data_IF_465450725700
#
_entry.id   IF_465450725700
#
_cell.length_a   1.000
_cell.length_b   1.000
_cell.length_c   1.000
_cell.angle_alpha   90.00
_cell.angle_beta   90.00
_cell.angle_gamma   90.00
#
_symmetry.space_group_name_H-M   'P 1'
#
loop_
_entity.id
_entity.type
_entity.pdbx_description
1 polymer ?
#
# COMPACT_ATOMS: atom_id res chain seq x y z
N UNK A 1 56.60 -41.17 -41.08
CA UNK A 1 54.94 -41.57 -40.58
C UNK A 1 54.41 -40.47 -39.94
N UNK A 2 53.87 -39.76 -41.14
CA UNK A 2 52.57 -38.81 -40.60
C UNK A 2 51.40 -39.58 -40.34
N UNK A 3 50.79 -39.29 -39.38
CA UNK A 3 49.78 -39.19 -38.56
C UNK A 3 48.72 -38.30 -38.98
N UNK A 4 47.94 -38.49 -40.30
CA UNK A 4 47.46 -37.46 -40.28
C UNK A 4 46.24 -37.12 -39.07
N UNK A 5 45.84 -36.14 -38.41
CA UNK A 5 45.09 -36.13 -37.80
C UNK A 5 44.24 -35.09 -38.25
N UNK A 6 42.94 -35.85 -38.59
CA UNK A 6 41.77 -34.82 -38.82
C UNK A 6 41.35 -33.96 -38.30
N UNK A 7 41.65 -33.00 -38.45
CA UNK A 7 40.79 -32.02 -38.02
C UNK A 7 39.81 -31.66 -37.88
N UNK A 8 39.27 -31.86 -36.78
CA UNK A 8 37.58 -31.86 -36.61
C UNK A 8 37.65 -30.56 -36.60
N UNK A 9 37.22 -29.67 -38.31
CA UNK A 9 36.76 -28.20 -37.58
C UNK A 9 35.44 -28.65 -36.72
N UNK A 10 35.63 -28.25 -35.63
CA UNK A 10 34.27 -27.21 -34.97
C UNK A 10 33.57 -26.38 -35.56
N UNK A 11 32.90 -27.12 -36.24
CA UNK A 11 32.28 -26.01 -36.71
C UNK A 11 31.80 -25.39 -35.54
N UNK A 12 31.63 -23.93 -35.39
CA UNK A 12 31.38 -23.55 -34.47
C UNK A 12 29.77 -22.95 -34.93
N UNK A 13 28.99 -23.49 -34.87
CA UNK A 13 27.88 -23.31 -34.48
C UNK A 13 27.94 -22.02 -33.67
N UNK A 14 27.76 -21.12 -34.56
CA UNK A 14 27.93 -20.11 -33.70
C UNK A 14 26.03 -19.58 -33.36
N UNK A 15 25.83 -20.15 -32.17
CA UNK A 15 24.18 -20.08 -31.81
C UNK A 15 24.53 -18.58 -31.79
N UNK A 16 23.79 -18.02 -32.59
CA UNK A 16 23.06 -17.29 -32.70
C UNK A 16 22.25 -16.84 -31.77
N UNK A 17 22.21 -16.84 -30.33
CA UNK A 17 21.32 -16.87 -29.27
C UNK A 17 20.47 -15.45 -29.50
N UNK A 18 19.86 -15.82 -30.29
CA UNK A 18 19.32 -14.57 -30.54
C UNK A 18 18.50 -14.31 -28.94
N UNK A 19 19.05 -13.63 -28.38
CA UNK A 19 18.40 -13.22 -27.51
C UNK A 19 17.03 -12.27 -27.70
N UNK A 20 16.56 -13.04 -27.94
CA UNK A 20 15.36 -12.41 -28.13
C UNK A 20 15.06 -12.28 -27.02
N UNK A 21 15.38 -11.05 -27.08
CA UNK A 21 14.79 -10.37 -25.99
C UNK A 21 13.67 -10.35 -25.35
N UNK A 22 13.22 -10.69 -25.04
CA UNK A 22 12.71 -10.46 -24.59
C UNK A 22 11.86 -9.29 -24.17
N UNK A 23 11.76 -9.22 -24.29
CA UNK A 23 10.91 -8.00 -23.93
C UNK A 23 10.44 -8.23 -23.68
N UNK A 24 9.70 -9.01 -23.13
CA UNK A 24 9.46 -8.69 -22.16
C UNK A 24 8.43 -7.74 -21.91
N UNK A 25 8.73 -7.07 -21.71
CA UNK A 25 8.18 -6.41 -21.56
C UNK A 25 7.28 -6.74 -21.48
N UNK A 26 6.92 -6.91 -21.61
CA UNK A 26 5.85 -6.32 -20.92
C UNK A 26 5.42 -6.40 -19.95
N UNK A 27 5.36 -6.46 -19.99
CA UNK A 27 4.52 -6.54 -19.09
C UNK A 27 4.07 -6.58 -18.59
N UNK A 28 3.83 -5.70 -18.72
CA UNK A 28 3.32 -5.42 -18.29
C UNK A 28 2.04 -5.85 -17.60
N UNK A 29 1.25 -5.94 -17.63
CA UNK A 29 0.89 -6.29 -17.49
C UNK A 29 0.29 -5.86 -17.10
N UNK A 30 -0.33 -6.00 -16.84
CA UNK A 30 -1.07 -5.49 -16.42
C UNK A 30 -1.42 -5.60 -15.61
N UNK A 31 -2.32 -5.71 -15.35
CA UNK A 31 -2.46 -5.38 -14.83
C UNK A 31 -3.55 -5.64 -14.57
N UNK A 32 -3.69 -6.39 -14.67
CA UNK A 32 -4.27 -7.07 -13.79
C UNK A 32 -5.81 -6.89 -13.99
N UNK A 33 -6.04 -6.97 -14.96
CA UNK A 33 -7.48 -6.48 -14.95
C UNK A 33 -8.56 -6.93 -13.63
N UNK A 34 -8.24 -6.90 -12.64
CA UNK A 34 -8.98 -6.86 -11.55
C UNK A 34 -8.36 -6.33 -10.64
N UNK A 35 -7.56 -5.36 -10.99
CA UNK A 35 -7.20 -4.63 -9.60
C UNK A 35 -8.06 -3.00 -9.56
N UNK A 36 -8.78 -2.96 -9.25
CA UNK A 36 -9.23 -1.75 -9.32
C UNK A 36 -9.20 -1.18 -8.05
N UNK A 37 -8.25 -0.53 -7.86
CA UNK A 37 -7.85 0.53 -6.79
C UNK A 37 -9.18 1.35 -6.21
N UNK A 38 -9.41 1.45 -5.40
CA UNK A 38 -10.85 2.30 -4.42
C UNK A 38 -9.79 3.16 -3.57
N UNK A 39 -10.27 4.36 -3.67
CA UNK A 39 -10.23 5.52 -3.23
C UNK A 39 -10.41 5.36 -1.46
N UNK A 40 -9.78 5.88 -0.62
CA UNK A 40 -10.29 6.13 0.54
C UNK A 40 -10.17 7.32 1.44
N UNK A 41 -11.21 7.56 2.01
CA UNK A 41 -11.53 9.15 2.64
C UNK A 41 -11.30 8.40 4.06
N UNK A 42 -10.64 9.39 5.12
CA UNK A 42 -10.62 9.53 6.58
C UNK A 42 -10.88 10.41 7.15
N UNK A 43 -11.70 10.28 7.90
CA UNK A 43 -12.06 11.67 8.63
C UNK A 43 -11.62 11.69 10.21
N UNK A 44 -11.35 12.49 11.01
CA UNK A 44 -11.10 12.47 12.51
C UNK A 44 -11.89 13.65 13.06
N UNK A 45 -12.41 13.32 14.30
CA UNK A 45 -13.23 14.19 14.72
C UNK A 45 -12.44 13.92 16.35
N UNK A 46 -12.61 14.85 17.30
CA UNK A 46 -12.14 15.00 18.50
C UNK A 46 -13.35 15.41 19.28
N UNK A 47 -13.75 14.59 20.41
CA UNK A 47 -15.00 14.47 21.28
C UNK A 47 -14.17 13.93 22.49
N UNK A 48 -14.26 14.41 23.52
CA UNK A 48 -13.73 14.06 24.57
C UNK A 48 -14.53 12.77 25.49
N UNK A 49 -13.90 11.70 26.01
CA UNK A 49 -12.26 11.10 25.87
C UNK A 49 -12.17 10.42 24.46
N UNK A 50 -12.78 10.60 23.13
CA UNK A 50 -12.12 10.55 22.47
C UNK A 50 -11.37 10.99 21.01
N UNK A 51 -10.48 10.15 20.12
CA UNK A 51 -10.59 10.39 18.79
C UNK A 51 -11.47 9.67 18.66
N UNK A 52 -12.49 10.12 17.03
CA UNK A 52 -12.87 9.10 16.33
C UNK A 52 -13.37 9.79 14.94
N UNK A 53 -13.53 8.71 14.11
CA UNK A 53 -14.40 9.00 12.93
C UNK A 53 -14.49 7.90 11.82
N UNK A 54 -14.48 8.54 10.52
CA UNK A 54 -14.96 7.52 9.73
C UNK A 54 -14.28 7.24 8.82
N UNK A 55 -14.52 5.78 8.13
CA UNK A 55 -13.51 5.95 7.06
C UNK A 55 -14.92 5.78 5.61
N UNK A 56 -14.74 5.97 4.72
CA UNK A 56 -15.34 5.95 3.31
C UNK A 56 -14.56 5.60 2.32
N UNK A 57 -15.31 4.99 1.41
CA UNK A 57 -15.18 4.32 0.12
C UNK A 57 -15.77 3.88 -0.90
N UNK A 58 -15.73 3.95 -2.15
CA UNK A 58 -16.90 3.82 -2.97
C UNK A 58 -16.99 1.85 -2.98
N UNK A 59 -15.60 1.50 -2.36
CA UNK A 59 -15.82 -0.08 -2.68
C UNK A 59 -16.09 -0.48 -0.96
N UNK A 60 -17.46 -1.26 -0.95
CA UNK A 60 -17.73 -1.82 -0.30
C UNK A 60 -16.63 -2.12 0.79
N UNK A 61 -15.72 -3.16 0.57
CA UNK A 61 -14.93 -3.86 1.19
C UNK A 61 -13.44 -2.85 1.42
N UNK A 62 -13.66 -1.78 1.47
CA UNK A 62 -12.78 -1.15 1.75
C UNK A 62 -13.15 -0.19 2.53
N UNK A 63 -14.26 -0.30 3.59
CA UNK A 63 -14.90 0.30 4.31
C UNK A 63 -14.80 0.10 5.70
N UNK A 64 -14.89 -1.31 5.65
CA UNK A 64 -14.89 -2.27 7.42
C UNK A 64 -13.77 -2.74 7.38
N UNK A 65 -13.50 -3.06 8.74
CA UNK A 65 -11.56 -3.65 9.15
C UNK A 65 -10.74 -3.28 8.76
N UNK A 66 -10.30 -1.63 8.18
CA UNK A 66 -9.50 -0.95 8.07
C UNK A 66 -8.43 -0.98 9.21
N UNK A 67 -7.16 -0.84 9.14
CA UNK A 67 -6.41 -0.16 10.08
C UNK A 67 -6.32 1.32 9.94
N UNK A 68 -6.84 1.95 11.17
CA UNK A 68 -6.64 3.77 11.62
C UNK A 68 -5.75 3.60 12.23
N UNK A 69 -4.54 4.28 12.17
CA UNK A 69 -3.40 4.96 13.24
C UNK A 69 -3.90 6.79 13.45
N UNK A 70 -3.61 6.51 14.42
CA UNK A 70 -3.93 7.91 15.22
C UNK A 70 -1.96 8.61 15.05
N UNK A 71 -1.91 10.04 15.25
CA UNK A 71 -0.38 10.40 14.97
C UNK A 71 -0.67 11.72 15.70
N UNK A 72 0.30 12.41 16.70
CA UNK A 72 0.42 13.72 17.08
C UNK A 72 1.44 14.22 16.19
N UNK A 73 1.72 15.16 16.09
CA UNK A 73 2.52 15.83 15.44
C UNK A 73 3.38 16.11 16.43
N UNK A 74 5.36 16.23 16.15
CA UNK A 74 6.44 16.87 16.87
C UNK A 74 6.55 17.55 15.98
N UNK A 75 7.73 18.15 17.05
CA UNK A 75 8.07 19.74 15.74
C UNK A 75 9.61 19.08 15.74
N UNK A 76 10.22 18.13 16.23
CA UNK A 76 11.57 17.79 16.02
C UNK A 76 11.51 15.93 15.93
N UNK A 77 11.75 15.71 14.30
CA UNK A 77 11.56 14.32 14.43
C UNK A 77 10.14 13.56 13.92
N UNK A 78 10.28 12.47 13.86
CA UNK A 78 9.10 12.07 13.71
C UNK A 78 7.54 11.90 14.55
N UNK A 79 6.62 11.97 13.69
CA UNK A 79 5.76 12.07 14.11
C UNK A 79 4.80 10.95 15.13
N UNK A 80 4.30 11.43 16.52
CA UNK A 80 4.12 10.11 17.48
C UNK A 80 3.04 9.59 17.36
N UNK A 81 2.88 7.74 16.88
CA UNK A 81 1.61 7.30 17.15
C UNK A 81 1.28 6.88 18.21
N UNK A 82 -0.19 7.44 18.16
CA UNK A 82 -0.93 7.58 19.93
C UNK A 82 -1.87 5.90 20.14
N UNK A 83 -2.01 5.63 19.06
CA UNK A 83 -2.84 4.18 18.89
C UNK A 83 -3.04 3.74 17.22
N UNK A 84 -3.70 2.65 17.59
CA UNK A 84 -4.60 1.82 16.50
C UNK A 84 -5.76 1.19 16.21
N UNK A 85 -6.43 1.20 15.60
CA UNK A 85 -7.88 0.36 15.68
C UNK A 85 -8.02 -0.15 14.41
N UNK A 86 -9.33 -0.75 14.45
CA UNK A 86 -10.24 -1.44 13.20
C UNK A 86 -10.79 -0.51 12.80
N UNK A 87 -11.26 -0.06 11.88
CA UNK A 87 -12.99 0.38 11.73
C UNK A 87 -13.70 -0.62 11.31
N UNK A 88 -15.17 -0.26 12.02
CA UNK A 88 -16.48 -1.09 12.05
C UNK A 88 -17.02 -1.25 11.12
N UNK A 89 -18.30 -1.94 10.34
CA UNK A 89 -18.33 -2.69 9.56
C UNK A 89 -19.31 -1.02 8.61
N UNK A 90 -19.44 -0.26 9.30
CA UNK A 90 -19.95 0.99 8.82
C UNK A 90 -18.82 2.25 8.78
N UNK A 91 -17.64 1.52 8.77
CA UNK A 91 -16.45 2.26 9.01
C UNK A 91 -15.96 3.46 10.07
N UNK A 92 -17.18 3.64 11.05
CA UNK A 92 -16.58 4.44 12.28
C UNK A 92 -15.27 3.21 12.32
N UNK A 93 -14.60 4.44 13.42
CA UNK A 93 -13.54 3.83 14.50
C UNK A 93 -13.51 5.13 15.56
N UNK A 94 -12.44 4.53 16.49
CA UNK A 94 -12.17 5.21 17.67
C UNK A 94 -11.19 4.56 18.16
N UNK A 95 -10.68 5.54 18.87
CA UNK A 95 -9.09 5.33 19.74
C UNK A 95 -9.47 6.26 20.62
N UNK A 96 -9.56 5.57 21.98
CA UNK A 96 -10.14 5.92 23.63
C UNK A 96 -8.54 6.59 24.11
N UNK A 97 -7.85 8.30 24.01
CA UNK A 97 -6.84 8.63 24.33
C UNK A 97 -7.25 10.41 24.63
N UNK A 98 -6.91 10.45 25.67
CA UNK A 98 -6.97 11.95 26.20
C UNK A 98 -6.61 13.01 25.13
N UNK A 99 -7.14 13.93 24.97
CA UNK A 99 -6.72 14.80 23.77
C UNK A 99 -6.02 15.98 24.71
N UNK A 100 -4.70 15.85 24.54
CA UNK A 100 -3.82 16.93 25.13
C UNK A 100 -3.10 18.14 24.09
N UNK A 101 -3.03 19.30 24.70
CA UNK A 101 -2.79 20.04 23.11
C UNK A 101 -1.69 19.62 22.53
N UNK A 102 -1.98 19.77 20.90
CA UNK A 102 -1.33 19.76 20.08
C UNK A 102 -2.00 19.46 18.61
N UNK A 103 -1.70 18.88 17.61
CA UNK A 103 -2.32 18.92 16.28
C UNK A 103 -1.99 17.36 16.25
N UNK A 104 -3.18 16.82 15.60
CA UNK A 104 -3.60 15.49 15.34
C UNK A 104 -3.98 15.28 14.15
N UNK A 105 -3.39 13.80 13.70
CA UNK A 105 -4.59 13.47 11.95
C UNK A 105 -4.41 12.26 12.26
N UNK A 106 -4.98 11.39 11.25
CA UNK A 106 -5.26 10.19 10.96
C UNK A 106 -4.59 9.61 9.91
N UNK A 107 -4.00 8.46 10.06
CA UNK A 107 -4.10 7.66 8.51
C UNK A 107 -4.80 6.24 8.70
N UNK A 108 -5.27 6.07 7.69
CA UNK A 108 -5.98 4.83 7.32
C UNK A 108 -4.69 4.14 6.12
N UNK A 109 -4.65 2.83 6.43
CA UNK A 109 -3.57 1.80 6.09
C UNK A 109 -3.69 1.36 4.58
N UNK A 110 -2.92 1.69 3.87
CA UNK A 110 -3.66 0.44 2.71
C UNK A 110 -3.93 -0.58 2.69
N UNK A 111 -5.07 -1.32 2.16
CA UNK A 111 -5.54 -2.76 2.30
C UNK A 111 -5.35 -3.12 0.54
N UNK A 112 -4.31 -4.53 0.41
CA UNK A 112 -4.60 -4.93 -0.63
C UNK A 112 -5.05 -6.62 -0.46
N UNK A 113 -5.47 -6.96 -0.93
CA UNK A 113 -6.00 -8.86 -0.87
C UNK A 113 -5.74 -9.20 -2.55
N UNK A 114 -4.39 -9.87 -2.86
CA UNK A 114 -3.98 -10.50 -4.40
C UNK A 114 -5.10 -11.45 -4.72
N UNK A 115 -5.72 -11.91 -3.55
CA UNK A 115 -6.42 -13.19 -4.15
C UNK A 115 -7.72 -12.92 -4.46
N UNK A 116 -8.44 -11.58 -4.83
CA UNK A 116 -9.43 -10.71 -4.63
C UNK A 116 -9.07 -9.62 -5.68
N UNK A 117 -7.96 -9.30 -5.93
CA UNK A 117 -7.23 -8.04 -6.79
C UNK A 117 -7.81 -7.14 -6.15
N UNK A 118 -8.72 -7.07 -4.63
CA UNK A 118 -8.86 -5.65 -4.56
C UNK A 118 -7.69 -5.01 -3.53
N UNK A 119 -7.90 -3.67 -4.01
CA UNK A 119 -6.89 -2.56 -3.19
C UNK A 119 -7.47 -1.40 -2.52
N UNK A 120 -7.31 -0.82 -1.71
CA UNK A 120 -7.77 0.05 -0.92
C UNK A 120 -6.71 0.93 -0.78
N UNK A 121 -6.65 2.27 -1.21
CA UNK A 121 -5.96 2.88 -1.62
C UNK A 121 -5.70 3.74 0.48
N UNK A 122 -4.31 4.21 0.59
CA UNK A 122 -4.38 5.02 2.01
C UNK A 122 -4.79 6.43 1.85
N UNK A 123 -4.84 7.00 2.98
CA UNK A 123 -5.49 8.18 2.91
C UNK A 123 -5.08 8.99 4.56
N UNK A 124 -4.93 10.26 4.54
CA UNK A 124 -4.74 10.93 5.84
C UNK A 124 -5.63 11.69 6.15
N UNK A 125 -6.34 11.80 7.28
CA UNK A 125 -7.26 13.09 7.39
C UNK A 125 -6.50 14.21 7.31
N UNK A 126 -7.48 15.18 7.49
CA UNK A 126 -7.20 16.70 7.95
C UNK A 126 -6.76 16.59 9.19
N UNK A 127 -6.24 17.59 9.70
CA UNK A 127 -5.26 17.94 10.74
C UNK A 127 -6.20 18.36 12.07
N UNK A 128 -6.36 18.41 13.01
CA UNK A 128 -7.04 18.56 14.23
C UNK A 128 -5.84 19.06 15.12
N UNK A 129 -6.02 20.71 16.02
CA UNK A 129 -5.48 21.35 16.63
C UNK A 129 -6.55 21.30 17.95
N UNK A 130 -5.84 21.13 18.76
CA UNK A 130 -6.44 20.94 20.22
C UNK A 130 -5.60 22.04 20.86
N UNK A 131 -5.92 23.52 21.77
CA UNK A 131 -5.43 24.21 22.62
C UNK A 131 -5.46 23.43 23.63
#
# INVERSE_FOLDING_TARGET
>A
MTTTRPRTRLRRLALVATASGALAMGAAVPASAGDMPFESKIRLKNSFPAFHGLVKSAGDACIANREVRLFKERRNGEDKVLGKTRTMADGKWEILKEPKSGVYYAKVNQLADEASGLVCLPDTSKKVVID
#
